data_IF_767845779420
#
_entry.id   IF_767845779420
#
_cell.length_a   1.000
_cell.length_b   1.000
_cell.length_c   1.000
_cell.angle_alpha   90.00
_cell.angle_beta   90.00
_cell.angle_gamma   90.00
#
_symmetry.space_group_name_H-M   'P 1'
#
loop_
_entity.id
_entity.type
_entity.pdbx_description
1 polymer ?
#
# COMPACT_ATOMS: atom_id res chain seq x y z
N UNK A 1 -8.34 21.07 -0.44
CA UNK A 1 -9.22 20.58 0.22
C UNK A 1 -9.10 21.38 1.53
N UNK A 2 -10.06 22.59 1.43
CA UNK A 2 -10.58 23.25 2.17
C UNK A 2 -11.51 23.11 3.50
N UNK A 3 -10.97 21.85 4.72
CA UNK A 3 -11.70 21.85 5.84
C UNK A 3 -11.08 21.63 7.13
N UNK A 4 -11.67 21.55 8.24
CA UNK A 4 -10.69 22.14 9.25
C UNK A 4 -11.18 20.54 10.11
N UNK A 5 -10.23 19.88 10.51
CA UNK A 5 -10.07 18.32 10.92
C UNK A 5 -10.22 18.76 12.29
N UNK A 6 -10.57 18.13 13.50
CA UNK A 6 -10.76 18.05 15.31
C UNK A 6 -10.18 16.43 14.92
N UNK A 7 -9.38 16.09 15.48
CA UNK A 7 -9.15 14.95 16.19
C UNK A 7 -8.04 14.62 17.72
N UNK A 8 -8.30 13.97 18.18
CA UNK A 8 -7.60 13.35 19.72
C UNK A 8 -6.05 13.56 19.41
N UNK A 9 -5.31 14.52 20.35
CA UNK A 9 -3.93 14.37 20.67
C UNK A 9 -3.20 12.77 20.54
N UNK A 10 -3.07 12.36 20.17
CA UNK A 10 -2.61 11.25 19.52
C UNK A 10 -1.54 10.98 18.53
N UNK A 11 -0.76 9.98 19.02
CA UNK A 11 0.57 9.40 18.62
C UNK A 11 0.40 9.39 16.96
N UNK A 12 -0.94 8.58 16.75
CA UNK A 12 -1.01 8.86 15.11
C UNK A 12 -1.29 9.32 14.26
N UNK A 13 -1.80 10.63 14.77
CA UNK A 13 -2.10 12.20 14.30
C UNK A 13 -0.88 13.17 14.22
N UNK A 14 0.24 12.69 14.89
CA UNK A 14 1.23 14.08 15.05
C UNK A 14 1.79 14.59 13.57
N UNK A 15 1.37 13.80 12.52
CA UNK A 15 1.65 13.93 11.16
C UNK A 15 0.35 15.15 10.68
N UNK A 16 -0.86 14.86 11.37
CA UNK A 16 -1.72 15.88 10.76
C UNK A 16 -1.42 17.28 11.45
N UNK A 17 -0.91 17.65 13.02
CA UNK A 17 -1.14 18.44 13.64
C UNK A 17 0.07 19.97 12.89
N UNK A 18 0.63 19.83 12.29
CA UNK A 18 1.71 20.54 11.69
C UNK A 18 0.77 21.29 10.84
N UNK A 19 -0.36 21.20 10.17
CA UNK A 19 -1.18 22.07 9.24
C UNK A 19 -2.21 22.66 10.07
N UNK A 20 -2.13 23.40 9.36
CA UNK A 20 -2.89 25.06 9.95
C UNK A 20 -4.40 24.51 10.02
N UNK A 21 -5.28 23.80 9.42
CA UNK A 21 -6.27 23.45 9.12
C UNK A 21 -6.95 22.05 10.26
N UNK A 22 -5.42 21.83 11.06
CA UNK A 22 -5.87 20.85 11.92
C UNK A 22 -5.99 21.18 13.27
N UNK A 23 -7.14 20.72 14.24
CA UNK A 23 -7.37 20.82 15.52
C UNK A 23 -7.17 19.82 16.38
N UNK A 24 -6.74 19.72 17.16
CA UNK A 24 -6.24 18.46 18.26
C UNK A 24 -6.90 19.20 19.85
N UNK A 25 -7.26 17.90 20.38
CA UNK A 25 -8.26 17.73 21.26
C UNK A 25 -7.46 16.94 22.93
N UNK A 26 -7.55 16.84 23.37
CA UNK A 26 -7.00 15.86 25.05
C UNK A 26 -8.14 15.43 25.39
N UNK A 27 -9.01 15.79 25.72
CA UNK A 27 -10.22 15.79 26.73
C UNK A 27 -11.48 16.04 25.68
N UNK A 28 -12.88 15.77 26.24
CA UNK A 28 -14.08 15.99 25.88
C UNK A 28 -14.33 17.05 25.98
N UNK A 29 -14.07 18.43 26.81
CA UNK A 29 -13.77 19.75 27.25
C UNK A 29 -13.51 20.39 25.97
N UNK A 30 -11.87 20.34 25.62
CA UNK A 30 -11.32 20.38 24.31
C UNK A 30 -11.90 20.33 23.43
N UNK A 31 -12.33 18.95 22.89
CA UNK A 31 -13.20 18.20 21.94
C UNK A 31 -14.56 19.29 21.48
N UNK A 32 -15.09 19.75 22.74
CA UNK A 32 -16.09 20.63 22.04
C UNK A 32 -15.59 21.85 22.17
N UNK A 33 -15.04 22.67 22.67
CA UNK A 33 -14.27 23.84 22.23
C UNK A 33 -13.37 23.57 21.09
N UNK A 34 -12.50 23.08 20.53
CA UNK A 34 -12.31 22.57 19.11
C UNK A 34 -13.35 22.93 18.08
N UNK A 35 -14.28 22.02 18.20
CA UNK A 35 -15.27 21.64 17.39
C UNK A 35 -16.38 23.06 16.96
N UNK A 36 -16.84 23.69 18.45
CA UNK A 36 -17.24 25.63 18.05
C UNK A 36 -16.22 26.09 17.30
N UNK A 37 -15.11 25.94 17.83
CA UNK A 37 -14.25 27.20 16.91
C UNK A 37 -13.94 27.05 15.25
N UNK A 38 -13.93 25.34 15.25
CA UNK A 38 -14.00 25.01 13.66
C UNK A 38 -15.26 25.51 12.95
N UNK A 39 -16.24 25.66 13.43
CA UNK A 39 -17.91 25.81 13.20
C UNK A 39 -17.74 27.13 12.46
N UNK A 40 -16.83 28.50 13.68
CA UNK A 40 -16.80 29.55 13.32
C UNK A 40 -15.47 29.68 12.13
N UNK A 41 -15.14 28.83 12.36
CA UNK A 41 -13.51 29.56 11.33
C UNK A 41 -13.67 29.09 10.06
N UNK A 42 -12.98 30.36 8.81
CA UNK A 42 -12.56 29.69 7.81
C UNK A 42 -11.45 28.61 7.65
N UNK A 43 -11.33 27.74 6.81
CA UNK A 43 -10.22 26.97 6.45
C UNK A 43 -9.49 27.53 5.90
N UNK A 44 -8.11 27.78 6.48
CA UNK A 44 -7.46 28.38 5.86
C UNK A 44 -6.63 27.83 4.35
N UNK A 45 -6.37 28.41 2.99
CA UNK A 45 -5.70 28.01 2.45
C UNK A 45 -4.17 27.33 2.67
N UNK A 46 -4.14 26.25 2.16
CA UNK A 46 -2.91 25.63 1.84
C UNK A 46 -1.72 25.63 1.40
N UNK A 47 -0.68 26.18 1.66
CA UNK A 47 0.44 26.63 0.47
C UNK A 47 0.56 25.10 -0.23
N UNK A 48 1.28 25.36 -1.49
CA UNK A 48 1.44 24.39 -2.39
C UNK A 48 2.45 23.59 -1.79
N UNK A 49 3.69 23.68 -0.88
CA UNK A 49 4.29 23.12 -0.20
C UNK A 49 3.41 22.02 0.75
N UNK A 50 2.11 22.28 1.91
CA UNK A 50 1.44 21.82 2.29
C UNK A 50 0.20 21.00 1.61
N UNK A 51 0.04 21.36 0.44
CA UNK A 51 -0.55 20.61 -0.34
C UNK A 51 -0.10 19.39 -1.02
N UNK A 52 1.01 19.34 -1.11
CA UNK A 52 2.43 18.48 -1.69
C UNK A 52 2.64 17.43 -0.70
N UNK A 53 2.52 17.83 0.59
CA UNK A 53 3.13 16.72 1.74
C UNK A 53 1.75 16.27 2.31
N UNK A 54 0.39 16.42 1.38
CA UNK A 54 -0.84 15.86 1.53
C UNK A 54 -1.00 14.97 0.14
N UNK A 55 -0.45 14.94 -0.53
CA UNK A 55 -0.59 14.05 -1.63
C UNK A 55 0.05 12.67 -1.74
N UNK A 56 0.06 11.97 -2.68
CA UNK A 56 0.12 10.43 -2.79
C UNK A 56 1.27 10.26 -2.70
N UNK A 57 2.27 11.49 -3.81
CA UNK A 57 4.00 11.31 -4.33
C UNK A 57 4.67 11.69 -3.07
N UNK A 58 4.32 12.30 -1.64
CA UNK A 58 5.29 12.82 -0.34
C UNK A 58 4.40 11.32 0.32
N UNK A 59 3.44 11.02 0.26
CA UNK A 59 3.11 9.51 1.02
C UNK A 59 4.14 8.55 0.97
N UNK A 60 4.54 8.04 -0.71
CA UNK A 60 5.25 7.05 -1.16
C UNK A 60 6.67 7.52 -1.08
N UNK A 61 7.09 9.03 -0.82
CA UNK A 61 8.45 9.01 -0.56
C UNK A 61 9.03 9.09 0.84
N UNK A 62 8.40 9.29 2.13
CA UNK A 62 7.87 8.38 3.58
C UNK A 62 7.41 7.34 3.43
N UNK A 63 7.02 6.77 2.42
CA UNK A 63 7.41 5.54 2.41
C UNK A 63 9.08 4.36 1.76
N UNK A 64 8.81 5.14 1.13
CA UNK A 64 10.38 4.82 0.86
C UNK A 64 11.64 5.02 1.76
N UNK A 65 11.71 5.89 2.20
CA UNK A 65 12.30 6.49 3.44
C UNK A 65 12.41 5.76 4.49
N UNK A 66 11.40 5.65 5.34
CA UNK A 66 11.22 4.55 6.51
C UNK A 66 11.49 2.95 5.44
N UNK A 67 11.29 2.53 4.32
CA UNK A 67 11.45 1.18 4.23
C UNK A 67 13.10 0.93 3.87
N UNK A 68 13.24 1.95 3.52
CA UNK A 68 15.39 2.40 3.31
C UNK A 68 15.22 1.44 1.97
N UNK A 69 14.47 2.10 0.73
CA UNK A 69 14.44 1.61 -0.09
C UNK A 69 15.16 2.50 -0.85
N UNK A 70 14.98 3.92 -0.41
CA UNK A 70 15.90 4.68 -0.83
C UNK A 70 17.54 5.21 -0.84
N UNK A 71 17.68 3.99 0.38
CA UNK A 71 19.81 3.46 0.09
C UNK A 71 20.12 2.60 -0.86
N UNK A 72 19.91 3.48 -2.29
CA UNK A 72 21.00 3.00 -3.21
C UNK A 72 22.31 3.00 -3.12
N UNK A 73 22.74 2.08 -1.82
CA UNK A 73 24.04 1.07 -2.02
C UNK A 73 25.44 2.67 -2.46
N UNK A 74 25.56 3.43 -1.40
CA UNK A 74 26.54 4.17 -1.41
C UNK A 74 28.03 3.32 -0.42
N UNK A 75 27.79 1.79 -0.17
CA UNK A 75 28.36 0.65 0.06
C UNK A 75 29.68 0.66 -1.08
N UNK A 76 30.64 1.45 -1.62
CA UNK A 76 31.71 1.36 -2.08
C UNK A 76 31.90 -0.43 -2.53
N UNK A 77 31.49 -1.13 -3.77
CA UNK A 77 31.81 -2.48 -3.66
C UNK A 77 33.17 -2.21 -3.41
N UNK A 78 34.17 -2.99 -2.70
CA UNK A 78 34.98 -3.39 -2.84
C UNK A 78 34.75 -4.41 -3.77
N UNK A 79 35.68 -4.53 -4.95
CA UNK A 79 35.15 -6.10 -6.00
C UNK A 79 35.80 -7.33 -5.46
N UNK A 80 35.70 -7.86 -4.29
CA UNK A 80 35.81 -8.98 -4.51
C UNK A 80 35.10 -10.06 -5.54
N UNK A 81 36.32 -11.21 -6.25
CA UNK A 81 36.50 -11.75 -7.59
C UNK A 81 35.29 -12.34 -7.18
N UNK A 82 34.79 -12.53 -8.86
CA UNK A 82 33.41 -13.19 -9.35
C UNK A 82 33.71 -13.91 -8.76
N UNK A 83 32.88 -15.08 -7.84
CA UNK A 83 32.68 -16.36 -7.60
C UNK A 83 31.65 -16.90 -8.57
N UNK A 84 32.20 -17.54 -9.82
CA UNK A 84 31.28 -18.81 -10.45
C UNK A 84 30.05 -18.69 -9.59
N UNK A 85 28.70 -18.63 -10.54
CA UNK A 85 27.42 -19.33 -10.39
C UNK A 85 28.10 -20.90 -10.09
N UNK A 86 27.42 -20.90 -9.03
CA UNK A 86 26.92 -22.69 -8.63
C UNK A 86 26.18 -22.96 -7.50
N UNK A 87 24.72 -23.25 -8.28
CA UNK A 87 24.09 -24.67 -7.06
C UNK A 87 23.34 -24.10 -6.05
N UNK A 88 21.64 -24.43 -6.03
CA UNK A 88 21.05 -24.11 -4.78
C UNK A 88 21.55 -24.47 -3.40
N UNK A 89 21.74 -23.72 -2.73
CA UNK A 89 21.38 -23.96 -1.00
C UNK A 89 20.07 -24.06 -0.78
N UNK A 90 18.89 -24.90 -0.61
CA UNK A 90 17.93 -25.17 -0.29
C UNK A 90 17.84 -25.24 1.37
N UNK A 91 17.98 -23.85 2.04
CA UNK A 91 18.18 -23.28 3.32
C UNK A 91 16.40 -23.87 3.73
N UNK A 92 16.44 -24.53 5.23
CA UNK A 92 15.64 -25.41 5.41
C UNK A 92 14.35 -24.74 5.69
N UNK A 93 14.31 -23.44 5.63
CA UNK A 93 13.41 -22.10 6.25
C UNK A 93 12.72 -21.74 5.06
N UNK A 94 13.52 -22.27 3.35
CA UNK A 94 11.92 -22.28 2.51
C UNK A 94 11.36 -23.60 2.63
N UNK A 95 10.71 -23.93 3.17
CA UNK A 95 9.76 -25.30 3.86
C UNK A 95 8.20 -24.52 4.09
N UNK A 96 8.58 -23.85 5.47
CA UNK A 96 7.27 -23.22 5.91
C UNK A 96 6.84 -21.97 5.34
N UNK A 97 7.71 -20.97 4.54
CA UNK A 97 7.26 -20.08 3.59
C UNK A 97 6.28 -20.60 2.79
N UNK A 98 6.85 -21.70 1.69
CA UNK A 98 6.43 -22.14 0.64
C UNK A 98 5.58 -23.04 0.90
N UNK A 99 5.34 -23.44 2.18
CA UNK A 99 4.08 -24.42 2.53
C UNK A 99 3.39 -23.33 2.69
N UNK A 100 3.22 -22.54 4.06
CA UNK A 100 2.22 -21.54 4.35
C UNK A 100 1.82 -20.45 2.65
N UNK A 101 2.84 -20.57 1.28
CA UNK A 101 1.87 -19.69 0.39
C UNK A 101 1.40 -20.57 -0.61
N UNK A 102 1.96 -21.98 -0.47
CA UNK A 102 1.06 -22.84 -0.81
C UNK A 102 -0.53 -22.95 -0.51
N UNK A 103 -0.44 -23.28 1.20
CA UNK A 103 -1.68 -23.26 1.75
C UNK A 103 -2.27 -22.24 1.64
N UNK A 104 -2.04 -21.02 1.06
CA UNK A 104 -2.84 -20.01 0.97
C UNK A 104 -3.25 -20.08 -0.18
N UNK A 105 -2.77 -19.95 -1.45
CA UNK A 105 -2.29 -20.45 -3.02
C UNK A 105 -3.75 -21.65 -3.08
N UNK A 106 -3.97 -22.60 -2.07
CA UNK A 106 -4.85 -23.33 -2.60
C UNK A 106 -6.17 -23.28 -1.14
N UNK A 107 -5.76 -22.10 -0.25
CA UNK A 107 -7.37 -21.83 0.59
C UNK A 107 -8.33 -20.84 -0.52
N UNK A 108 -7.12 -19.78 -0.90
CA UNK A 108 -7.69 -18.83 -1.75
C UNK A 108 -7.92 -19.07 -3.19
N UNK A 109 -7.31 -20.40 -3.25
CA UNK A 109 -7.95 -20.83 -4.62
C UNK A 109 -8.99 -21.78 -4.59
N UNK A 110 -10.03 -21.57 -3.72
CA UNK A 110 -10.99 -22.51 -3.57
C UNK A 110 -12.31 -21.55 -3.29
N UNK A 111 -13.37 -21.34 -4.32
CA UNK A 111 -14.53 -20.13 -4.40
C UNK A 111 -15.63 -19.83 -3.23
N UNK A 112 -15.46 -21.28 -2.66
CA UNK A 112 -16.13 -21.23 -1.10
C UNK A 112 -15.43 -20.74 0.19
N UNK A 113 -13.98 -20.92 0.13
CA UNK A 113 -13.08 -20.00 1.01
C UNK A 113 -13.16 -18.72 0.92
N UNK A 114 -12.85 -18.30 -0.41
CA UNK A 114 -12.96 -16.35 -0.63
C UNK A 114 -14.43 -16.36 -0.50
N UNK A 115 -15.39 -16.69 -0.60
CA UNK A 115 -17.20 -15.59 0.01
C UNK A 115 -16.99 -16.20 1.20
N UNK A 116 -16.18 -17.06 2.13
CA UNK A 116 -16.86 -17.04 3.53
C UNK A 116 -15.68 -15.68 3.95
N UNK A 117 -14.66 -15.85 2.89
CA UNK A 117 -14.19 -13.95 3.61
C UNK A 117 -14.62 -12.65 2.86
N UNK A 118 -15.48 -12.97 2.34
CA UNK A 118 -16.11 -11.92 1.72
C UNK A 118 -15.98 -11.53 0.09
N UNK A 119 -15.27 -12.31 -0.42
CA UNK A 119 -14.83 -12.12 -1.84
C UNK A 119 -16.16 -12.43 -2.84
N UNK A 120 -16.31 -11.37 -3.69
CA UNK A 120 -17.61 -11.89 -4.92
C UNK A 120 -17.85 -12.57 -5.46
N UNK A 121 -18.82 -13.70 -5.50
CA UNK A 121 -18.97 -14.80 -6.14
C UNK A 121 -18.72 -14.97 -7.80
N UNK A 122 -17.67 -16.01 -8.00
CA UNK A 122 -17.83 -15.95 -9.56
C UNK A 122 -16.31 -14.81 -9.98
N UNK A 123 -15.60 -14.12 -8.73
CA UNK A 123 -14.25 -13.33 -8.93
C UNK A 123 -13.19 -14.28 -8.68
N UNK A 124 -13.14 -15.52 -8.50
CA UNK A 124 -11.56 -16.16 -8.97
C UNK A 124 -10.90 -16.25 -9.83
N UNK A 125 -10.97 -16.12 -10.74
CA UNK A 125 -10.51 -15.39 -12.54
C UNK A 125 -11.17 -13.82 -12.67
N UNK A 126 -9.66 -13.04 -12.85
CA UNK A 126 -10.19 -11.89 -13.39
C UNK A 126 -11.16 -11.93 -15.14
N UNK A 127 -12.15 -11.12 -14.86
CA UNK A 127 -12.78 -11.39 -16.06
C UNK A 127 -12.24 -10.67 -17.54
N UNK A 128 -12.76 -10.34 -18.71
CA UNK A 128 -11.96 -10.21 -20.06
C UNK A 128 -11.69 -8.78 -20.16
N UNK A 129 -12.76 -8.03 -19.04
CA UNK A 129 -12.02 -6.39 -19.16
C UNK A 129 -10.76 -6.49 -17.87
N UNK A 130 -10.71 -7.02 -16.92
CA UNK A 130 -9.70 -7.07 -16.07
C UNK A 130 -8.61 -7.35 -17.06
N UNK A 131 -8.63 -8.35 -17.28
CA UNK A 131 -7.40 -9.38 -18.13
C UNK A 131 -6.53 -8.35 -19.61
N UNK A 132 -8.02 -7.26 -19.99
CA UNK A 132 -7.20 -6.18 -20.73
C UNK A 132 -6.73 -5.53 -20.30
N UNK A 133 -7.16 -5.01 -19.25
CA UNK A 133 -6.24 -3.71 -18.45
C UNK A 133 -5.01 -4.21 -18.10
N UNK A 134 -4.67 -5.07 -17.78
CA UNK A 134 -3.99 -6.07 -16.98
C UNK A 134 -2.90 -6.51 -18.25
N UNK A 135 -3.00 -6.47 -19.53
CA UNK A 135 -2.40 -7.31 -20.66
C UNK A 135 -1.96 -8.64 -20.59
N UNK A 136 -3.48 -8.71 -19.77
CA UNK A 136 -2.80 -10.80 -19.71
C UNK A 136 -3.97 -11.46 -20.40
N UNK A 137 -3.86 -10.71 -21.78
CA UNK A 137 -4.79 -11.46 -22.78
C UNK A 137 -4.28 -12.33 -23.19
N UNK A 138 -4.95 -14.05 -23.49
CA UNK A 138 -3.99 -14.80 -23.86
C UNK A 138 -4.48 -14.89 -25.67
N UNK A 139 -3.34 -14.60 -26.51
CA UNK A 139 -3.34 -15.30 -27.77
C UNK A 139 -4.21 -15.69 -27.79
N UNK A 140 -5.47 -15.72 -28.60
CA UNK A 140 -6.32 -16.63 -29.08
C UNK A 140 -5.36 -18.32 -30.05
N UNK A 141 -5.56 -19.30 -29.42
CA UNK A 141 -4.84 -20.53 -29.82
C UNK A 141 -5.78 -20.71 -31.46
N UNK A 142 -4.78 -20.27 -32.68
CA UNK A 142 -5.81 -20.46 -33.73
C UNK A 142 -5.36 -21.80 -33.90
N UNK A 143 -6.65 -22.92 -33.58
CA UNK A 143 -6.87 -24.28 -33.88
C UNK A 143 -7.61 -24.42 -35.47
N UNK A 144 -6.35 -25.00 -35.85
CA UNK A 144 -6.89 -25.89 -37.39
C UNK A 144 -7.54 -25.67 -38.51
N UNK A 145 -6.84 -26.05 -39.63
CA UNK A 145 -7.30 -27.01 -40.53
C UNK A 145 -6.28 -27.76 -41.37
N UNK A 146 -5.61 -28.56 -40.85
CA UNK A 146 -4.93 -29.54 -41.24
C UNK A 146 -5.37 -30.15 -42.80
N UNK A 147 -4.98 -29.98 -43.86
CA UNK A 147 -5.58 -31.17 -45.01
C UNK A 147 -4.68 -31.27 -45.55
#
# INVERSE_FOLDING_TARGET
MGKIVVCANHTSNDFFKQFPNCRTYNDDHDFVEATQKALTEEPAELSDEQSHELSWEAATERFLSVAELDQTSDKRLSKSPLKKFASASLDVSRNLGDASAYVHYVASGFEVSRRVFGAVPGSLQPDEEQRKELGLAIPADNQSSKV
#
